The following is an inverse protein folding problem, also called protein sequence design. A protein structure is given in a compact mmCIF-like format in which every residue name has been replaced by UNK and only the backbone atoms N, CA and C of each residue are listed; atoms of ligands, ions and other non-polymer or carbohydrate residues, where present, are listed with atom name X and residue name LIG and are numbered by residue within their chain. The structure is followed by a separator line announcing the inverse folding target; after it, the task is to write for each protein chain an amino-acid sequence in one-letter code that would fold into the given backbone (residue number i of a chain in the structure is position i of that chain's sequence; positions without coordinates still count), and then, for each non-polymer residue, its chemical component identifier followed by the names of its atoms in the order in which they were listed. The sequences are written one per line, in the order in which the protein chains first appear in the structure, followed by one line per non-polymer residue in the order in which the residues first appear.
data_IF_213405509345
#
_entry.id   IF_213405509345
#
_cell.length_a   1.000
_cell.length_b   1.000
_cell.length_c   1.000
_cell.angle_alpha   90.00
_cell.angle_beta   90.00
_cell.angle_gamma   90.00
#
_symmetry.space_group_name_H-M   'P 1'
#
loop_
_entity.id
_entity.type
_entity.pdbx_description
1 polymer ?
#
# COMPACT_ATOMS: atom_id res chain seq x y z
N UNK A 1 -48.77 30.96 5.73
CA UNK A 1 -47.98 30.72 6.01
C UNK A 1 -46.89 30.56 5.57
N UNK A 2 -45.61 31.05 5.53
CA UNK A 2 -44.31 31.23 5.15
C UNK A 2 -43.90 29.54 4.67
N UNK A 3 -43.02 29.29 4.02
CA UNK A 3 -42.34 27.53 3.55
C UNK A 3 -41.26 28.32 3.94
N UNK A 4 -40.65 27.57 4.92
CA UNK A 4 -39.75 27.22 5.34
C UNK A 4 -38.53 26.73 4.54
N UNK A 5 -37.77 27.61 3.77
CA UNK A 5 -36.71 27.01 2.84
C UNK A 5 -35.32 26.11 3.24
N UNK A 6 -35.40 24.83 3.31
CA UNK A 6 -34.54 23.70 4.02
C UNK A 6 -33.07 24.16 3.53
N UNK A 7 -32.25 24.27 4.75
CA UNK A 7 -30.93 24.64 4.90
C UNK A 7 -29.98 23.74 3.41
N UNK A 8 -30.72 23.10 3.16
CA UNK A 8 -29.83 21.91 2.35
C UNK A 8 -29.56 22.72 1.18
N UNK A 9 -29.94 23.41 0.50
CA UNK A 9 -30.10 23.79 -0.78
C UNK A 9 -28.91 24.92 -0.56
N UNK A 10 -28.70 25.96 0.75
CA UNK A 10 -27.83 26.57 0.54
C UNK A 10 -26.29 26.05 0.06
N UNK A 11 -26.16 24.48 0.56
CA UNK A 11 -24.76 24.12 0.45
C UNK A 11 -25.09 23.62 -1.21
N UNK A 12 -25.72 23.27 -1.71
CA UNK A 12 -25.50 23.10 -2.83
C UNK A 12 -25.40 24.09 -3.85
N UNK A 13 -25.56 25.29 -3.70
CA UNK A 13 -25.59 26.82 -3.90
C UNK A 13 -23.74 27.29 -3.57
N UNK A 14 -23.36 26.25 -3.16
CA UNK A 14 -21.84 26.41 -3.45
C UNK A 14 -21.36 26.78 -4.74
N UNK A 15 -21.08 28.32 -5.20
CA UNK A 15 -20.87 28.65 -6.10
C UNK A 15 -19.97 28.34 -7.11
N UNK A 16 -19.73 26.75 -7.84
CA UNK A 16 -19.15 26.78 -9.05
C UNK A 16 -20.27 27.51 -9.70
N UNK A 17 -19.38 27.78 -10.96
CA UNK A 17 -19.82 28.99 -12.03
C UNK A 17 -20.45 27.68 -12.62
N UNK A 18 -21.41 28.44 -13.57
CA UNK A 18 -22.37 27.36 -13.94
C UNK A 18 -22.02 26.96 -15.60
N UNK A 19 -20.74 25.85 -15.10
CA UNK A 19 -20.01 25.33 -16.63
C UNK A 19 -21.11 24.15 -17.10
N UNK A 20 -20.75 24.27 -18.37
CA UNK A 20 -21.63 23.04 -19.09
C UNK A 20 -21.57 21.46 -18.71
N UNK A 21 -22.30 20.83 -18.45
CA UNK A 21 -22.53 19.30 -17.69
C UNK A 21 -21.29 18.81 -18.42
N UNK A 22 -21.18 18.89 -19.83
CA UNK A 22 -19.68 18.57 -20.43
C UNK A 22 -18.57 19.02 -20.08
N UNK A 23 -18.55 20.25 -19.77
CA UNK A 23 -16.99 20.33 -19.21
C UNK A 23 -16.41 19.66 -17.47
N UNK A 24 -18.13 19.31 -16.64
CA UNK A 24 -17.76 18.58 -15.41
C UNK A 24 -17.66 16.82 -15.68
N UNK A 25 -17.89 16.66 -17.08
CA UNK A 25 -17.65 15.43 -17.58
C UNK A 25 -15.96 15.23 -17.72
N UNK A 26 -15.74 15.80 -18.53
CA UNK A 26 -14.44 16.37 -19.15
C UNK A 26 -13.59 16.20 -17.85
N UNK A 27 -13.92 17.39 -17.02
CA UNK A 27 -12.84 17.55 -15.73
C UNK A 27 -13.13 15.78 -15.01
N UNK A 28 -14.05 15.55 -14.56
CA UNK A 28 -14.00 14.13 -13.65
C UNK A 28 -13.25 13.01 -14.62
N UNK A 29 -13.68 12.92 -15.83
CA UNK A 29 -12.61 11.62 -16.83
C UNK A 29 -11.35 12.16 -16.40
N UNK A 30 -10.68 13.38 -16.58
CA UNK A 30 -9.27 14.18 -16.86
C UNK A 30 -8.64 13.55 -15.42
N UNK A 31 -9.72 13.71 -14.20
CA UNK A 31 -9.67 13.52 -13.02
C UNK A 31 -9.38 12.13 -12.98
N UNK A 32 -10.18 10.73 -13.23
CA UNK A 32 -9.71 9.48 -13.04
C UNK A 32 -8.84 9.13 -13.81
N UNK A 33 -8.50 9.69 -15.11
CA UNK A 33 -6.72 9.11 -15.87
C UNK A 33 -5.83 9.94 -14.75
N UNK A 34 -5.88 11.07 -14.28
CA UNK A 34 -4.60 11.47 -13.67
C UNK A 34 -4.66 10.59 -12.49
N UNK A 35 -5.64 10.28 -11.73
CA UNK A 35 -5.77 9.19 -10.74
C UNK A 35 -5.32 7.69 -11.02
N UNK A 36 -5.44 7.33 -12.15
CA UNK A 36 -5.12 5.93 -12.29
C UNK A 36 -3.81 6.16 -12.59
N UNK A 37 -3.19 7.49 -13.64
CA UNK A 37 -2.20 7.06 -13.80
C UNK A 37 -0.94 7.17 -12.77
N UNK A 38 -1.26 8.27 -11.94
CA UNK A 38 -0.52 7.79 -10.84
C UNK A 38 -0.35 7.00 -10.05
N UNK A 39 -1.99 6.23 -9.63
CA UNK A 39 -1.59 4.61 -8.95
C UNK A 39 -1.03 3.97 -9.97
N UNK A 40 -0.53 3.72 -11.04
CA UNK A 40 0.38 2.76 -11.92
C UNK A 40 1.69 3.33 -11.91
N UNK A 41 1.78 4.34 -11.98
CA UNK A 41 2.90 5.01 -11.20
C UNK A 41 3.69 4.78 -10.26
N UNK A 42 3.02 5.00 -9.20
CA UNK A 42 3.67 4.45 -7.53
C UNK A 42 3.49 3.01 -7.33
N UNK A 43 2.55 2.14 -8.54
CA UNK A 43 3.38 0.56 -8.24
C UNK A 43 4.24 0.12 -9.30
N UNK A 44 4.86 1.39 -10.39
CA UNK A 44 5.58 1.21 -10.45
C UNK A 44 7.34 1.29 -9.77
N UNK A 45 6.69 2.76 -9.17
CA UNK A 45 7.84 2.80 -8.56
C UNK A 45 8.18 1.67 -7.07
N UNK A 46 6.84 1.48 -6.68
CA UNK A 46 7.01 0.30 -5.60
C UNK A 46 7.53 -0.80 -5.90
N UNK A 47 6.95 -0.90 -7.33
CA UNK A 47 8.02 -2.60 -7.73
C UNK A 47 9.79 -2.35 -7.73
N UNK A 48 9.87 -1.11 -8.42
CA UNK A 48 11.35 -0.92 -8.50
C UNK A 48 12.07 -0.61 -7.44
N UNK A 49 11.68 -0.19 -6.20
CA UNK A 49 12.66 0.33 -5.06
C UNK A 49 12.40 -1.08 -4.23
N UNK A 50 11.69 -2.01 -4.44
CA UNK A 50 11.69 -3.13 -3.53
C UNK A 50 13.04 -3.77 -3.81
N UNK A 51 13.10 -4.11 -5.14
CA UNK A 51 14.66 -4.63 -5.40
C UNK A 51 16.15 -3.45 -5.35
N UNK A 52 15.80 -2.00 -4.81
CA UNK A 52 16.85 -1.35 -4.52
C UNK A 52 16.51 -1.53 -2.87
N UNK A 53 15.60 -1.48 -1.85
CA UNK A 53 15.93 -2.08 -0.83
C UNK A 53 16.55 -3.22 -0.45
N UNK A 54 16.20 -4.00 -1.27
CA UNK A 54 16.87 -5.78 -1.30
C UNK A 54 18.43 -5.44 -1.40
N UNK A 55 19.36 -5.09 -2.72
CA UNK A 55 20.46 -4.87 -2.58
C UNK A 55 20.73 -3.58 -1.55
N UNK A 56 20.29 -2.77 -0.82
CA UNK A 56 20.60 -1.80 -0.44
C UNK A 56 20.96 -3.22 1.40
N UNK A 57 19.80 -3.43 1.55
CA UNK A 57 19.98 -4.29 2.86
C UNK A 57 20.88 -5.48 2.40
N UNK A 58 20.84 -5.60 1.48
CA UNK A 58 22.47 -7.39 1.18
C UNK A 58 23.54 -6.70 1.23
N UNK A 59 23.79 -5.95 0.40
CA UNK A 59 25.05 -4.77 0.41
C UNK A 59 25.81 -4.23 1.77
N UNK A 60 24.67 -3.88 2.77
CA UNK A 60 24.40 -2.76 3.68
C UNK A 60 25.30 -1.32 2.95
N UNK A 61 25.07 -1.07 1.73
CA UNK A 61 25.44 0.43 1.09
C UNK A 61 24.47 0.91 0.49
N UNK A 62 23.72 2.38 0.48
CA UNK A 62 22.84 3.23 0.02
C UNK A 62 23.14 4.08 -1.35
N UNK A 63 23.28 3.24 -2.21
CA UNK A 63 23.11 3.51 -3.52
C UNK A 63 21.95 4.17 -4.77
N UNK A 64 21.22 4.41 -4.30
CA UNK A 64 19.80 4.51 -5.01
C UNK A 64 19.68 4.43 -6.53
N UNK A 65 20.62 5.78 -6.93
CA UNK A 65 20.63 5.64 -8.08
C UNK A 65 21.27 4.63 -9.42
N UNK A 66 21.94 3.93 -8.53
CA UNK A 66 22.56 2.61 -9.58
C UNK A 66 22.16 1.59 -9.43
N UNK A 67 21.72 1.07 -7.99
CA UNK A 67 20.62 0.51 -8.20
C UNK A 67 19.30 0.61 -9.34
N UNK A 68 18.93 1.43 -8.74
CA UNK A 68 17.71 1.71 -9.50
C UNK A 68 17.99 1.79 -11.09
N UNK A 69 18.91 2.31 -12.10
CA UNK A 69 18.89 1.94 -13.57
C UNK A 69 19.55 0.27 -13.57
N UNK A 70 19.95 -0.16 -12.81
CA UNK A 70 19.89 -1.68 -13.04
C UNK A 70 18.77 -2.49 -12.44
N UNK A 71 17.46 -2.44 -12.07
CA UNK A 71 16.65 -3.01 -11.46
C UNK A 71 15.51 -2.83 -12.30
N UNK A 72 15.99 -2.28 -12.96
CA UNK A 72 14.59 -1.48 -14.12
C UNK A 72 13.70 -2.65 -14.68
N UNK A 73 14.53 -3.31 -15.33
CA UNK A 73 13.93 -4.84 -15.91
C UNK A 73 13.28 -5.98 -15.02
N UNK A 74 13.92 -6.52 -13.70
CA UNK A 74 13.12 -7.27 -12.95
C UNK A 74 12.14 -6.14 -11.91
N UNK A 75 12.17 -5.00 -11.82
CA UNK A 75 10.89 -4.21 -11.35
C UNK A 75 9.78 -4.15 -12.39
N UNK A 76 10.76 -4.12 -13.45
CA UNK A 76 9.11 -4.07 -14.78
C UNK A 76 8.19 -5.29 -14.38
N UNK A 77 9.13 -6.24 -14.48
CA UNK A 77 8.41 -7.60 -14.59
C UNK A 77 7.74 -8.07 -13.12
N UNK A 78 8.32 -7.34 -12.05
CA UNK A 78 7.10 -7.94 -11.01
C UNK A 78 6.16 -6.57 -10.66
N UNK A 79 6.44 -5.49 -11.30
CA UNK A 79 5.09 -4.40 -11.52
C UNK A 79 3.95 -5.14 -12.42
N UNK A 80 4.59 -5.76 -13.44
CA UNK A 80 3.58 -6.73 -14.33
C UNK A 80 2.82 -7.78 -13.49
N UNK A 81 3.48 -8.48 -12.60
CA UNK A 81 2.97 -9.39 -11.90
C UNK A 81 2.07 -8.85 -10.80
N UNK A 82 1.95 -7.32 -9.97
CA UNK A 82 1.18 -6.82 -9.44
C UNK A 82 -0.17 -6.36 -10.33
N UNK A 83 0.39 -6.09 -11.46
CA UNK A 83 -0.96 -5.62 -12.06
C UNK A 83 -1.65 -6.96 -12.30
N UNK A 84 -1.05 -7.91 -12.86
CA UNK A 84 -1.94 -9.52 -13.06
C UNK A 84 -2.30 -9.90 -11.68
N UNK A 85 -1.75 -9.84 -10.67
CA UNK A 85 -2.45 -10.21 -9.14
C UNK A 85 -3.31 -9.05 -9.03
N UNK A 86 -3.69 -7.39 -8.85
CA UNK A 86 -4.65 -6.94 -8.94
C UNK A 86 -5.66 -7.00 -9.88
N UNK A 87 -5.54 -7.68 -10.97
CA UNK A 87 -6.60 -8.03 -12.03
C UNK A 87 -7.48 -9.35 -11.84
N UNK A 88 -6.57 -9.95 -11.09
CA UNK A 88 -7.13 -11.92 -10.52
C UNK A 88 -7.81 -11.41 -9.39
N UNK A 89 -7.58 -10.21 -8.48
CA UNK A 89 -8.21 -10.25 -7.60
C UNK A 89 -9.12 -9.58 -7.41
N UNK A 90 -9.48 -8.31 -8.82
CA UNK A 90 -10.80 -7.60 -8.75
C UNK A 90 -11.64 -9.10 -9.84
N UNK A 91 -11.42 -9.89 -10.79
CA UNK A 91 -12.40 -11.40 -11.01
C UNK A 91 -12.54 -11.81 -10.09
N UNK A 92 -11.55 -12.49 -9.35
CA UNK A 92 -11.99 -13.18 -8.29
C UNK A 92 -13.56 -12.58 -7.53
N UNK A 93 -13.18 -11.36 -6.65
CA UNK A 93 -14.05 -10.36 -6.20
C UNK A 93 -15.29 -10.95 -6.85
N UNK A 94 -15.45 -10.12 -8.19
CA UNK A 94 -16.67 -9.93 -9.09
C UNK A 94 -17.21 -11.21 -9.32
N UNK A 95 -16.82 -12.24 -9.19
CA UNK A 95 -17.00 -14.00 -9.45
C UNK A 95 -17.60 -14.22 -8.00
N UNK A 96 -17.16 -13.90 -6.69
CA UNK A 96 -17.35 -14.27 -5.64
C UNK A 96 -18.23 -13.37 -4.83
N UNK A 97 -18.51 -12.42 -5.07
CA UNK A 97 -19.51 -11.30 -4.46
C UNK A 97 -20.92 -10.77 -5.57
N UNK A 98 -20.28 -10.30 -6.79
CA UNK A 98 -21.18 -10.51 -7.88
C UNK A 98 -22.13 -11.79 -8.33
N UNK A 99 -21.66 -12.53 -8.65
CA UNK A 99 -22.55 -13.68 -9.08
C UNK A 99 -23.74 -14.15 -7.48
N UNK A 100 -23.36 -14.07 -6.46
CA UNK A 100 -24.59 -14.25 -5.59
C UNK A 100 -25.32 -13.17 -5.49
N UNK A 101 -24.94 -11.62 -5.40
CA UNK A 101 -25.34 -10.19 -5.27
C UNK A 101 -26.36 -10.32 -6.73
N UNK A 102 -25.82 -10.43 -7.58
CA UNK A 102 -26.82 -10.51 -9.18
C UNK A 102 -28.10 -11.69 -8.72
N UNK A 103 -27.93 -12.94 -8.22
CA UNK A 103 -28.60 -13.99 -8.17
C UNK A 103 -29.66 -13.37 -7.26
N UNK A 104 -29.37 -13.33 -6.41
CA UNK A 104 -30.12 -12.17 -4.65
C UNK A 104 -31.17 -11.45 -5.86
N UNK A 105 -30.27 -10.47 -6.55
CA UNK A 105 -31.17 -9.32 -7.06
C UNK A 105 -32.13 -9.65 -7.93
N UNK A 106 -31.84 -10.83 -9.06
CA UNK A 106 -32.64 -11.18 -10.37
C UNK A 106 -33.70 -12.37 -9.38
N UNK A 107 -33.79 -13.41 -8.10
CA UNK A 107 -34.54 -13.41 -7.36
C UNK A 107 -35.66 -12.71 -7.12
N UNK A 108 -35.44 -11.92 -6.57
CA UNK A 108 -35.84 -10.49 -5.89
C UNK A 108 -36.19 -10.85 -4.49
N UNK A 109 -35.16 -11.42 -3.66
CA UNK A 109 -34.73 -12.00 -2.11
C UNK A 109 -34.88 -10.01 -1.78
N UNK A 110 -33.90 -8.83 -2.58
CA UNK A 110 -33.19 -8.58 -2.17
C UNK A 110 -34.74 -7.21 -1.98
N UNK A 111 -35.65 -7.60 -2.84
CA UNK A 111 -36.67 -6.11 -2.59
C UNK A 111 -38.03 -6.87 -1.62
N UNK A 112 -38.24 -8.19 -1.76
CA UNK A 112 -39.14 -8.45 -0.32
C UNK A 112 -38.12 -9.13 0.66
N UNK A 113 -37.05 -8.50 0.80
CA UNK A 113 -36.38 -8.54 2.28
C UNK A 113 -37.07 -9.59 3.83
N UNK A 114 -38.05 -8.45 3.96
CA UNK A 114 -38.81 -9.40 4.99
C UNK A 114 -39.53 -10.79 4.88
N UNK A 115 -39.93 -11.36 3.77
CA UNK A 115 -39.77 -12.97 3.67
C UNK A 115 -38.77 -13.87 3.46
N UNK A 116 -37.85 -13.30 2.98
CA UNK A 116 -36.35 -13.59 2.80
C UNK A 116 -35.32 -14.25 3.81
N UNK A 117 -36.10 -13.15 5.28
CA UNK A 117 -35.01 -12.92 6.00
C UNK A 117 -33.85 -14.46 6.04
N UNK A 118 -34.30 -15.36 6.60
CA UNK A 118 -33.91 -16.91 6.72
C UNK A 118 -32.34 -17.01 5.75
N UNK A 119 -32.67 -16.95 4.32
CA UNK A 119 -31.99 -17.52 3.12
C UNK A 119 -30.81 -16.13 2.92
N UNK A 120 -31.10 -14.62 3.20
CA UNK A 120 -30.54 -13.77 3.06
C UNK A 120 -29.69 -13.47 4.37
N UNK A 121 -29.75 -13.53 5.63
CA UNK A 121 -28.89 -14.02 6.67
C UNK A 121 -27.95 -15.37 6.35
N UNK A 122 -28.46 -15.94 6.10
CA UNK A 122 -27.85 -17.55 6.02
C UNK A 122 -26.37 -17.55 4.91
N UNK A 123 -27.23 -16.95 3.83
CA UNK A 123 -26.48 -16.71 2.69
C UNK A 123 -25.09 -15.76 2.48
N UNK A 124 -25.75 -14.50 3.39
CA UNK A 124 -24.96 -13.55 3.58
C UNK A 124 -23.90 -13.69 4.74
N UNK A 125 -24.00 -14.82 5.76
CA UNK A 125 -22.97 -14.98 6.65
C UNK A 125 -21.69 -16.24 5.72
N UNK A 126 -22.25 -16.96 5.24
CA UNK A 126 -21.86 -18.01 4.33
C UNK A 126 -20.74 -17.03 3.18
N UNK A 127 -21.14 -15.98 2.51
CA UNK A 127 -20.83 -14.79 1.58
C UNK A 127 -19.56 -14.37 2.41
N UNK A 128 -20.34 -13.95 3.45
CA UNK A 128 -19.45 -13.24 4.64
C UNK A 128 -17.53 -14.23 4.63
N UNK A 129 -17.99 -15.22 5.26
CA UNK A 129 -16.74 -16.56 5.77
C UNK A 129 -15.72 -16.63 4.05
N UNK A 130 -16.66 -16.97 3.15
CA UNK A 130 -16.31 -17.12 1.76
C UNK A 130 -14.95 -15.60 1.35
N UNK A 131 -15.82 -14.96 1.44
CA UNK A 131 -14.33 -13.67 0.99
C UNK A 131 -13.57 -13.27 2.16
N UNK A 132 -13.71 -13.54 3.84
CA UNK A 132 -13.06 -13.83 4.21
C UNK A 132 -11.53 -14.02 4.34
N UNK A 133 -12.10 -15.72 4.30
CA UNK A 133 -11.31 -17.00 3.47
C UNK A 133 -10.23 -16.48 2.21
N UNK A 134 -10.90 -15.88 1.22
CA UNK A 134 -10.35 -15.54 -0.05
C UNK A 134 -9.64 -14.31 0.27
N UNK A 135 -9.65 -13.34 0.84
CA UNK A 135 -9.23 -12.27 1.19
C UNK A 135 -7.72 -12.69 1.92
N UNK A 136 -7.92 -13.09 3.04
CA UNK A 136 -7.12 -14.18 4.15
C UNK A 136 -5.92 -14.55 2.68
N UNK A 137 -6.11 -15.74 2.00
CA UNK A 137 -5.43 -16.12 1.43
C UNK A 137 -4.74 -15.25 0.12
N UNK A 138 -5.32 -14.39 -0.18
CA UNK A 138 -4.83 -13.28 -1.85
C UNK A 138 -3.64 -12.61 -1.22
N UNK A 139 -3.83 -11.94 0.60
CA UNK A 139 -2.78 -11.25 1.38
C UNK A 139 -2.03 -12.07 1.40
N UNK A 140 -1.93 -13.50 2.16
CA UNK A 140 -0.89 -13.84 2.05
C UNK A 140 0.15 -14.96 0.37
N UNK A 141 -0.77 -14.41 -0.72
CA UNK A 141 0.04 -14.59 -1.26
C UNK A 141 0.40 -12.87 -2.26
N UNK A 142 -0.18 -12.11 -1.48
CA UNK A 142 0.82 -10.97 -2.06
C UNK A 142 1.86 -10.58 -0.99
N UNK A 143 1.90 -11.25 0.61
CA UNK A 143 2.92 -11.17 1.37
C UNK A 143 4.44 -11.99 0.74
N UNK A 144 3.95 -13.44 0.38
CA UNK A 144 4.88 -14.10 -0.23
C UNK A 144 5.38 -13.54 -1.46
N UNK A 145 4.61 -12.97 -2.35
CA UNK A 145 5.11 -12.45 -3.49
C UNK A 145 6.50 -11.36 -3.06
N UNK A 146 5.58 -10.34 -2.08
CA UNK A 146 6.80 -9.55 -1.69
C UNK A 146 8.27 -10.10 -1.32
N UNK A 147 8.00 -10.80 -0.21
CA UNK A 147 9.09 -11.59 0.34
C UNK A 147 10.29 -12.51 0.07
N UNK A 148 9.45 -13.20 -0.41
CA UNK A 148 10.07 -14.55 -1.06
C UNK A 148 9.97 -14.56 -2.76
N UNK A 149 9.34 -14.04 -3.27
CA UNK A 149 10.04 -14.23 -4.61
C UNK A 149 10.60 -13.11 -5.71
N UNK A 150 10.90 -11.52 -4.61
CA UNK A 150 11.61 -10.62 -4.77
C UNK A 150 13.17 -10.77 -4.51
N UNK A 151 13.73 -11.68 -3.66
CA UNK A 151 14.56 -12.04 -3.55
C UNK A 151 15.01 -13.34 -4.36
N UNK A 152 14.82 -13.84 -4.81
CA UNK A 152 14.75 -14.67 -5.71
C UNK A 152 15.20 -14.51 -7.24
N UNK A 153 14.20 -13.33 -7.69
CA UNK A 153 14.51 -12.59 -9.02
C UNK A 153 15.57 -11.47 -8.83
N UNK A 154 15.83 -11.22 -7.93
CA UNK A 154 16.80 -10.03 -7.52
C UNK A 154 18.00 -11.01 -7.29
N UNK A 155 18.09 -12.19 -7.05
CA UNK A 155 19.55 -12.59 -7.57
C UNK A 155 19.95 -13.74 -8.25
N UNK A 156 18.64 -14.01 -9.07
CA UNK A 156 18.55 -15.35 -10.13
C UNK A 156 17.87 -14.85 -11.78
N UNK A 157 18.02 -13.20 -11.67
CA UNK A 157 17.18 -13.03 -12.93
C UNK A 157 15.90 -13.63 -13.56
N UNK A 158 15.59 -14.14 -12.55
CA UNK A 158 14.05 -15.46 -12.95
C UNK A 158 12.73 -14.28 -12.86
N UNK A 159 11.95 -15.27 -13.87
CA UNK A 159 10.21 -14.56 -13.47
C UNK A 159 9.67 -14.87 -12.69
N UNK A 160 8.73 -14.10 -12.50
CA UNK A 160 7.75 -14.67 -10.81
C UNK A 160 6.90 -15.71 -10.93
N UNK A 161 6.68 -16.24 -11.77
CA UNK A 161 5.95 -17.67 -12.35
C UNK A 161 6.98 -18.31 -11.74
N UNK A 162 8.51 -18.30 -12.24
CA UNK A 162 9.07 -19.57 -11.94
C UNK A 162 9.35 -19.71 -10.45
N UNK A 163 9.34 -18.57 -9.81
CA UNK A 163 10.09 -18.11 -8.56
C UNK A 163 9.08 -18.50 -7.52
N UNK A 164 7.45 -18.37 -8.24
CA UNK A 164 6.41 -19.01 -7.31
C UNK A 164 6.30 -20.55 -7.11
N UNK A 165 6.69 -21.44 -8.69
CA UNK A 165 7.31 -22.64 -8.84
C UNK A 165 7.69 -23.36 -7.87
N UNK A 166 9.54 -22.58 -7.69
CA UNK A 166 10.32 -23.03 -6.37
C UNK A 166 9.96 -23.03 -5.15
N UNK A 167 9.03 -21.81 -4.79
CA UNK A 167 8.54 -21.40 -3.69
C UNK A 167 7.79 -23.02 -2.67
N UNK A 168 6.94 -23.24 -3.86
CA UNK A 168 5.64 -23.96 -3.67
C UNK A 168 6.29 -25.12 -2.45
N UNK A 169 7.17 -25.85 -3.48
CA UNK A 169 7.60 -27.30 -2.44
C UNK A 169 8.32 -26.60 -1.09
N UNK A 170 8.84 -25.67 -0.94
CA UNK A 170 9.48 -25.07 -0.13
C UNK A 170 8.40 -24.90 1.22
N UNK A 171 7.72 -24.56 0.82
CA UNK A 171 6.14 -24.33 1.52
C UNK A 171 5.59 -25.32 2.17
N UNK A 172 5.67 -26.23 1.10
CA UNK A 172 4.61 -27.83 0.91
C UNK A 172 5.34 -28.58 2.59
N UNK A 173 7.02 -28.26 2.51
CA UNK A 173 7.91 -28.93 3.25
C UNK A 173 7.89 -28.64 4.42
N UNK A 174 7.74 -27.45 4.74
CA UNK A 174 8.10 -26.64 6.23
C UNK A 174 7.10 -25.77 6.59
N UNK A 175 5.89 -26.08 6.52
CA UNK A 175 4.41 -25.26 6.62
C UNK A 175 4.60 -24.97 8.06
N UNK A 176 5.31 -25.72 8.83
CA UNK A 176 4.90 -24.77 10.09
C UNK A 176 6.30 -23.51 10.35
N UNK A 177 7.33 -23.84 10.04
CA UNK A 177 8.14 -22.43 9.93
C UNK A 177 7.46 -20.79 8.91
N UNK A 178 6.51 -21.41 8.04
CA UNK A 178 6.17 -20.64 6.86
C UNK A 178 5.22 -19.68 8.19
N UNK A 179 4.40 -20.78 8.48
CA UNK A 179 2.54 -20.46 9.70
C UNK A 179 3.41 -19.28 10.56
N UNK A 180 4.53 -20.12 11.07
CA UNK A 180 5.44 -19.22 12.56
C UNK A 180 6.03 -17.64 11.92
N UNK A 181 6.44 -17.67 10.68
CA UNK A 181 7.03 -16.43 9.60
C UNK A 181 5.61 -15.06 9.97
N UNK A 182 4.84 -15.85 9.01
CA UNK A 182 3.56 -15.32 8.54
C UNK A 182 2.97 -14.77 10.42
N UNK A 183 2.91 -15.29 11.35
CA UNK A 183 2.23 -14.91 12.85
C UNK A 183 3.51 -13.98 13.19
N UNK A 184 4.61 -14.08 13.46
CA UNK A 184 5.22 -13.17 13.91
C UNK A 184 5.57 -11.80 12.97
N UNK A 185 5.63 -12.14 11.81
CA UNK A 185 5.03 -10.53 11.17
C UNK A 185 3.80 -9.69 11.30
N UNK A 186 2.61 -10.55 10.96
CA UNK A 186 1.80 -10.09 11.61
C UNK A 186 1.68 -9.30 13.18
N UNK A 187 2.73 -10.15 14.25
CA UNK A 187 2.98 -9.55 15.71
C UNK A 187 3.52 -7.94 15.46
N UNK A 188 4.60 -8.28 14.95
CA UNK A 188 5.22 -7.34 14.55
C UNK A 188 4.70 -5.99 13.89
N UNK A 189 3.92 -6.37 12.71
CA UNK A 189 3.45 -5.22 12.16
C UNK A 189 2.20 -4.63 13.03
N UNK A 190 1.44 -5.13 13.93
CA UNK A 190 0.84 -4.83 14.85
C UNK A 190 1.48 -3.56 16.10
N UNK A 191 2.82 -4.09 16.26
CA UNK A 191 3.93 -3.52 17.63
C UNK A 191 4.33 -2.37 16.68
N UNK A 192 4.69 -2.24 15.72
CA UNK A 192 5.27 -1.29 14.43
C UNK A 192 3.81 -0.57 14.36
N UNK A 193 2.85 -0.63 13.92
CA UNK A 193 1.59 0.02 13.76
C UNK A 193 1.37 1.16 14.91
N UNK A 194 1.35 0.61 15.84
CA UNK A 194 1.56 0.91 17.03
C UNK A 194 2.38 2.23 17.49
N UNK A 195 3.60 1.82 17.51
CA UNK A 195 4.19 2.61 17.76
C UNK A 195 4.96 3.72 16.89
N UNK A 196 5.01 3.50 15.62
CA UNK A 196 4.56 4.33 14.29
C UNK A 196 3.52 5.66 14.37
N UNK A 197 2.30 4.72 15.03
CA UNK A 197 1.13 4.97 14.59
C UNK A 197 1.12 7.00 16.19
N UNK A 198 1.59 5.94 17.14
CA UNK A 198 1.73 7.24 18.39
C UNK A 198 2.58 7.80 17.92
N UNK A 199 3.92 7.92 17.63
CA UNK A 199 4.81 8.55 16.84
C UNK A 199 4.36 9.82 15.98
N UNK A 200 3.93 9.30 14.74
CA UNK A 200 3.02 9.99 13.99
C UNK A 200 1.87 11.16 14.40
N UNK A 201 1.13 10.25 15.45
CA UNK A 201 0.28 11.29 16.08
C UNK A 201 0.36 12.30 16.95
N UNK A 202 1.55 11.88 17.42
CA UNK A 202 2.14 13.18 18.46
C UNK A 202 2.86 14.31 17.71
N UNK A 203 3.10 14.01 16.30
CA UNK A 203 4.08 14.33 15.51
C UNK A 203 2.72 15.47 14.95
N UNK A 204 1.95 14.95 14.49
CA UNK A 204 0.86 15.87 13.78
C UNK A 204 0.17 16.38 14.52
N UNK A 205 0.07 16.17 16.28
CA UNK A 205 -0.80 17.13 17.18
C UNK A 205 0.30 18.71 17.53
N UNK A 206 1.53 18.26 17.50
CA UNK A 206 2.79 19.17 17.56
C UNK A 206 2.70 19.91 16.77
N UNK A 207 2.24 19.30 15.29
CA UNK A 207 2.49 20.69 13.93
C UNK A 207 1.64 21.43 14.26
N UNK A 208 0.18 20.62 14.29
CA UNK A 208 -1.44 21.21 13.68
C UNK A 208 -1.87 21.66 14.94
N UNK A 209 -1.37 21.70 16.72
CA UNK A 209 -1.61 22.70 17.55
C UNK A 209 -1.16 24.44 17.34
N UNK A 210 0.08 24.53 16.98
CA UNK A 210 0.41 26.00 16.69
C UNK A 210 -0.24 26.66 15.50
N UNK A 211 0.37 25.28 14.31
CA UNK A 211 0.10 26.19 13.53
C UNK A 211 -1.76 26.37 13.20
N UNK A 212 -2.40 25.37 13.47
CA UNK A 212 -4.01 25.29 13.38
C UNK A 212 -4.21 26.56 14.24
N UNK A 213 -3.75 26.73 15.34
CA UNK A 213 -4.10 27.39 16.13
C UNK A 213 -3.56 29.32 15.82
N UNK A 214 -2.42 29.46 15.37
CA UNK A 214 -2.06 30.68 14.47
C UNK A 214 -3.01 31.27 13.35
N UNK A 215 -3.16 29.81 12.42
CA UNK A 215 -4.03 29.80 11.20
C UNK A 215 -5.49 30.43 11.89
N UNK A 216 -6.26 29.84 12.63
CA UNK A 216 -7.26 30.45 13.19
C UNK A 216 -7.52 31.87 13.67
N UNK A 217 -6.06 31.81 14.52
CA UNK A 217 -6.48 33.35 15.05
C UNK A 217 -6.47 34.78 13.95
N UNK A 218 -5.49 34.25 13.15
CA UNK A 218 -5.41 35.08 12.01
C UNK A 218 -6.55 35.26 10.47
N UNK A 219 -7.25 34.23 11.13
CA UNK A 219 -8.94 33.97 10.49
C UNK A 219 -9.88 34.48 10.61
N UNK A 220 -9.53 34.07 12.22
CA UNK A 220 -10.84 35.27 13.01
C UNK A 220 -10.70 37.11 13.23
N UNK A 221 -9.25 37.38 13.01
CA UNK A 221 -8.55 38.90 13.17
C UNK A 221 -8.85 38.81 11.18
N UNK A 222 -8.96 38.47 10.54
CA UNK A 222 -8.85 38.78 9.16
C UNK A 222 -10.30 38.96 9.16
N UNK A 223 -11.45 37.96 9.91
CA UNK A 223 -13.02 38.37 9.29
C UNK A 223 -13.56 39.55 10.08
N UNK A 224 -12.75 39.92 11.29
CA UNK A 224 -13.46 41.11 11.82
C UNK A 224 -12.81 42.17 11.10
N UNK A 225 -11.68 42.42 9.97
CA UNK A 225 -11.11 43.34 8.88
C UNK A 225 -11.42 43.19 7.61
N UNK A 226 -12.44 42.61 7.73
CA UNK A 226 -13.47 42.65 6.11
C UNK A 226 -12.66 40.96 5.09
N UNK A 227 -12.42 40.32 6.04
CA UNK A 227 -11.69 39.18 5.42
C UNK A 227 -12.99 38.47 4.53
N UNK A 228 -13.34 37.92 3.13
CA UNK A 228 -14.53 37.47 2.70
C UNK A 228 -13.93 36.04 2.68
N UNK A 229 -14.54 34.63 2.23
CA UNK A 229 -13.82 33.70 1.36
C UNK A 229 -14.11 33.80 0.04
N UNK A 230 -13.16 34.36 -0.60
CA UNK A 230 -13.07 34.53 -1.74
C UNK A 230 -11.74 33.94 -2.65
N UNK A 231 -11.73 33.53 -4.38
CA UNK A 231 -11.72 32.22 -4.76
C UNK A 231 -9.97 32.87 -4.06
N UNK A 232 -9.37 33.74 -4.20
CA UNK A 232 -8.09 34.32 -3.45
C UNK A 232 -7.81 33.97 -1.90
N UNK A 233 -8.68 34.32 -1.34
CA UNK A 233 -8.56 33.64 0.35
C UNK A 233 -8.36 32.29 0.69
N UNK A 234 -9.72 31.27 -0.08
CA UNK A 234 -9.44 30.35 -0.76
C UNK A 234 -8.04 29.63 -1.12
N UNK A 235 -7.69 30.02 -2.25
CA UNK A 235 -6.70 29.62 -2.84
C UNK A 235 -5.17 29.47 -1.74
N UNK A 236 -5.00 30.63 -0.93
CA UNK A 236 -4.15 30.81 -0.22
C UNK A 236 -4.43 29.76 0.48
N UNK A 237 -5.69 29.59 1.47
CA UNK A 237 -5.45 28.65 2.69
C UNK A 237 -5.20 27.33 1.72
N UNK A 238 -5.62 26.97 0.90
CA UNK A 238 -5.49 25.26 -0.31
C UNK A 238 -4.24 25.02 -0.09
N UNK A 239 -3.01 26.19 -0.46
CA UNK A 239 -1.48 26.14 -0.90
C UNK A 239 -1.03 26.18 0.81
N UNK A 240 -1.49 26.81 1.61
CA UNK A 240 -0.71 26.82 2.96
C UNK A 240 -1.08 24.96 3.48
N UNK A 241 -2.32 25.21 3.57
CA UNK A 241 -2.90 23.34 3.82
C UNK A 241 -2.01 22.58 3.35
N UNK A 242 -1.86 22.89 1.99
CA UNK A 242 -1.24 21.57 1.31
C UNK A 242 0.32 21.41 1.60
N UNK A 243 0.93 22.46 1.94
CA UNK A 243 2.39 22.21 2.48
C UNK A 243 2.20 21.85 3.85
N UNK A 244 1.28 22.02 4.37
CA UNK A 244 1.50 21.90 5.94
C UNK A 244 1.16 20.24 5.83
N UNK A 245 0.28 19.90 4.73
CA UNK A 245 -0.42 18.30 4.71
C UNK A 245 1.29 17.84 4.10
N UNK A 246 2.11 18.34 2.77
CA UNK A 246 2.96 17.80 2.74
C UNK A 246 4.43 17.57 3.62
N UNK A 247 4.38 18.69 4.76
CA UNK A 247 5.14 18.49 5.50
C UNK A 247 5.17 17.89 6.79
N UNK A 248 3.60 16.93 6.66
CA UNK A 248 3.27 16.13 7.82
C UNK A 248 3.44 15.03 7.17
N UNK A 249 3.64 14.79 6.02
CA UNK A 249 3.58 13.45 5.59
C UNK A 249 5.30 12.86 5.13
N UNK A 250 6.08 13.99 5.23
CA UNK A 250 7.15 13.88 5.02
C UNK A 250 7.65 13.69 6.58
N UNK A 251 7.30 14.31 7.37
CA UNK A 251 7.49 13.78 8.85
C UNK A 251 7.36 12.61 9.32
N UNK A 252 6.11 12.16 9.34
CA UNK A 252 5.81 10.63 9.37
C UNK A 252 6.30 9.68 8.20
N UNK A 253 6.62 9.93 7.04
CA UNK A 253 7.38 9.13 6.26
C UNK A 253 9.10 8.78 6.91
N UNK A 254 9.75 9.71 7.40
CA UNK A 254 10.94 9.97 8.46
C UNK A 254 10.59 8.58 9.44
N UNK A 255 9.63 8.89 10.23
CA UNK A 255 9.33 7.86 11.15
C UNK A 255 9.25 6.28 10.97
N UNK A 256 8.70 6.40 9.69
CA UNK A 256 8.53 5.22 9.37
C UNK A 256 9.33 4.15 8.53
N UNK A 257 10.84 4.80 8.62
CA UNK A 257 11.75 4.39 7.55
C UNK A 257 11.74 3.22 7.97
N UNK A 258 12.14 2.97 9.54
CA UNK A 258 12.88 2.14 10.04
C UNK A 258 11.96 0.76 10.18
N UNK A 259 10.72 0.75 10.29
CA UNK A 259 9.79 -0.01 10.49
C UNK A 259 9.74 -0.35 8.81
N UNK A 260 10.01 0.30 7.61
CA UNK A 260 9.92 -0.47 6.56
C UNK A 260 11.11 -0.70 5.67
N UNK A 261 12.55 -0.94 7.13
CA UNK A 261 13.38 -1.69 6.25
C UNK A 261 13.44 -2.75 7.16
N UNK A 262 12.83 -2.87 8.77
CA UNK A 262 13.02 -3.59 9.15
C UNK A 262 12.48 -5.46 8.52
N UNK A 263 11.03 -5.15 8.13
CA UNK A 263 10.72 -6.28 7.63
C UNK A 263 10.80 -6.61 5.97
N UNK A 264 11.53 -6.23 5.16
CA UNK A 264 12.51 -6.70 4.40
C UNK A 264 13.53 -7.70 5.02
N UNK A 265 14.18 -6.60 5.95
CA UNK A 265 15.52 -7.48 6.67
C UNK A 265 14.92 -8.72 7.44
N UNK A 266 13.67 -8.49 7.80
CA UNK A 266 13.82 -9.97 8.49
C UNK A 266 13.05 -10.75 7.50
N UNK A 267 12.44 -10.86 6.60
CA UNK A 267 12.16 -11.50 5.76
C UNK A 267 13.39 -12.23 5.07
N UNK A 268 14.09 -11.44 4.49
CA UNK A 268 15.48 -11.78 3.75
C UNK A 268 16.40 -13.04 4.87
N UNK A 269 16.75 -12.77 6.35
CA UNK A 269 17.35 -13.72 6.86
C UNK A 269 16.38 -14.81 7.35
N UNK A 270 14.96 -14.85 7.26
CA UNK A 270 13.99 -15.71 7.55
C UNK A 270 14.63 -16.86 6.39
N UNK A 271 14.34 -16.20 4.61
CA UNK A 271 14.76 -17.02 3.99
C UNK A 271 15.79 -17.52 3.65
N UNK A 272 16.78 -16.73 4.46
CA UNK A 272 18.41 -17.25 3.91
C UNK A 272 18.77 -18.55 3.86
N UNK A 273 18.42 -18.99 5.42
CA UNK A 273 18.22 -20.49 6.14
C UNK A 273 17.88 -21.33 5.30
N UNK A 274 17.15 -21.15 4.35
CA UNK A 274 16.27 -21.98 3.42
C UNK A 274 16.77 -21.75 1.70
N UNK A 275 17.15 -21.17 1.41
CA UNK A 275 17.61 -20.45 0.11
C UNK A 275 19.35 -20.07 -0.29
N UNK A 276 20.24 -21.18 -0.39
CA UNK A 276 21.68 -21.22 -0.65
C UNK A 276 21.96 -20.22 -1.59
N UNK A 277 21.14 -19.64 -2.23
CA UNK A 277 22.19 -18.50 -3.08
C UNK A 277 21.67 -17.60 -2.37
N UNK A 278 20.97 -16.52 -1.33
CA UNK A 278 20.80 -16.16 -0.61
C UNK A 278 21.91 -16.11 0.53
N UNK A 279 22.03 -17.39 1.13
CA UNK A 279 22.90 -17.43 2.60
C UNK A 279 24.05 -16.88 1.66
N UNK A 280 24.82 -17.56 0.48
CA UNK A 280 26.22 -17.09 -0.13
C UNK A 280 26.49 -16.03 0.05
N UNK A 281 25.48 -14.91 -0.31
CA UNK A 281 25.49 -14.06 -0.21
C UNK A 281 25.34 -13.08 1.01
N UNK A 282 24.84 -13.53 1.74
CA UNK A 282 24.73 -12.61 3.09
C UNK A 282 25.54 -13.73 4.05
N UNK A 283 26.71 -14.19 3.54
CA UNK A 283 27.52 -15.50 4.84
C UNK A 283 28.08 -15.58 3.79
N UNK A 284 29.17 -14.91 3.17
CA UNK A 284 30.57 -15.28 2.35
C UNK A 284 31.37 -16.39 2.82
N UNK A 285 31.97 -17.58 2.52
CA UNK A 285 33.00 -18.46 2.75
C UNK A 285 34.41 -17.68 2.98
N UNK A 286 34.56 -18.07 4.00
CA UNK A 286 36.03 -17.54 4.65
C UNK A 286 36.70 -17.44 3.26
N UNK A 287 37.98 -16.46 2.75
CA UNK A 287 39.08 -16.56 1.85
C UNK A 287 39.71 -17.88 2.16
N UNK A 288 40.20 -19.10 1.09
CA UNK A 288 40.69 -20.23 1.57
C UNK A 288 42.27 -20.34 2.55
N UNK A 289 42.69 -20.58 3.29
CA UNK A 289 43.93 -20.42 4.10
C UNK A 289 44.89 -21.31 2.97
N UNK A 290 45.66 -20.10 2.43
CA UNK A 290 46.94 -20.46 1.89
C UNK A 290 47.59 -20.88 2.73
N UNK A 291 48.15 -22.28 2.58
CA UNK A 291 49.12 -22.67 3.31
C UNK A 291 50.37 -22.03 3.02
N UNK A 292 51.39 -22.01 3.98
CA UNK A 292 52.57 -21.27 3.71
C UNK A 292 53.47 -22.36 3.06
N UNK A 293 53.73 -21.52 1.80
CA UNK A 293 54.46 -22.64 0.63
C UNK A 293 55.92 -23.21 1.40
N UNK A 294 55.85 -24.36 1.45
CA UNK A 294 57.51 -24.74 2.37
C UNK A 294 59.02 -24.00 2.14
N UNK A 295 58.83 -22.99 3.28
CA UNK A 295 60.34 -22.14 2.32
C UNK A 295 61.21 -23.91 2.16
N UNK A 296 61.83 -23.86 0.55
CA UNK A 296 63.29 -24.78 0.30
C UNK A 296 64.18 -23.52 0.89
N UNK A 297 64.85 -23.71 1.94
CA UNK A 297 65.79 -23.84 2.71
C UNK A 297 66.82 -24.95 2.14
#
# INVERSE_FOLDING_TARGET
MPTRTSGGERFLELGLPAMNPVAYAALIALLVVAVLVLWVLFIYVNSVMRFVLFDSVVAKQCEIRQYWNRRQKPGLRYFAWQLLLFLAMMVGLTILVGIPATFALAVGWLKQSSQHMVPLILGGVLLFFLVTTFVVLWLIVLVFSKDFIVPQMALEDIGPMEAWRRLLPMLKSEKGGYAGYLGMKIVMSIGAAVIVGIAAMIIILLTLIPIGGVGAVLVLMGKSGGLHWNLYTITLAVVIGSFLLAFILYVVSLVSVPAIVFFPAYSIYFFAARYRALDAVLRPAPPPFLSPEPSSY
#
